data_IF_012377995692
#
_entry.id   IF_012377995692
#
_cell.length_a   1.000
_cell.length_b   1.000
_cell.length_c   1.000
_cell.angle_alpha   90.00
_cell.angle_beta   90.00
_cell.angle_gamma   90.00
#
_symmetry.space_group_name_H-M   'P 1'
#
loop_
_entity.id
_entity.type
_entity.pdbx_description
1 polymer ?
#
# COMPACT_ATOMS: atom_id res chain seq x y z
N UNK A 1 24.77 7.08 2.12
CA UNK A 1 23.49 7.56 2.49
C UNK A 1 23.69 7.40 3.95
N UNK A 2 22.97 8.61 5.03
CA UNK A 2 22.64 8.67 6.02
C UNK A 2 21.41 7.39 6.49
N UNK A 3 21.53 6.24 7.07
CA UNK A 3 20.07 5.78 7.72
C UNK A 3 19.31 6.43 8.44
N UNK A 4 18.00 6.49 8.48
CA UNK A 4 17.11 7.08 9.27
C UNK A 4 17.02 5.88 10.82
N UNK A 5 16.55 6.91 11.50
CA UNK A 5 16.66 5.98 13.13
C UNK A 5 16.12 4.80 12.84
N UNK A 6 14.59 4.45 12.76
CA UNK A 6 14.12 2.93 13.10
C UNK A 6 14.99 2.46 11.85
N UNK A 7 15.91 2.74 10.87
CA UNK A 7 16.66 1.49 10.10
C UNK A 7 18.08 1.49 10.60
N UNK A 8 18.67 2.18 11.70
CA UNK A 8 19.77 2.05 12.21
C UNK A 8 19.31 0.78 13.67
N UNK A 9 18.63 1.34 14.35
CA UNK A 9 17.92 0.47 15.31
C UNK A 9 17.48 -1.07 14.84
N UNK A 10 16.67 -1.07 13.36
CA UNK A 10 16.54 -2.30 12.89
C UNK A 10 18.01 -3.05 12.54
N UNK A 11 18.83 -2.51 11.36
CA UNK A 11 20.27 -3.21 11.63
C UNK A 11 21.24 -3.42 12.75
N UNK A 12 20.60 -2.61 14.24
CA UNK A 12 21.26 -3.13 15.36
C UNK A 12 20.77 -4.29 15.69
N UNK A 13 19.60 -4.60 15.71
CA UNK A 13 18.20 -5.60 16.08
C UNK A 13 18.67 -6.96 15.07
N UNK A 14 19.05 -6.91 13.78
CA UNK A 14 18.79 -7.80 13.41
C UNK A 14 20.35 -8.25 13.19
N UNK A 15 21.36 -7.80 13.50
CA UNK A 15 23.07 -7.75 14.03
C UNK A 15 22.42 -8.63 15.12
N UNK A 16 22.33 -8.68 16.67
CA UNK A 16 22.31 -8.87 17.61
C UNK A 16 21.36 -10.14 17.78
N UNK A 17 20.27 -10.20 16.50
CA UNK A 17 19.71 -11.52 16.89
C UNK A 17 19.92 -12.72 16.67
N UNK A 18 20.41 -14.07 17.41
CA UNK A 18 20.60 -15.19 17.07
C UNK A 18 19.69 -16.09 16.43
N UNK A 19 18.58 -15.28 15.90
CA UNK A 19 17.12 -16.37 15.30
C UNK A 19 17.94 -16.45 13.94
N UNK A 20 17.84 -17.89 13.13
CA UNK A 20 17.59 -18.07 11.71
C UNK A 20 16.53 -17.00 10.98
N UNK A 21 15.85 -16.40 11.36
CA UNK A 21 14.89 -15.70 10.47
C UNK A 21 14.47 -14.74 11.84
N UNK A 22 14.43 -13.09 10.84
CA UNK A 22 14.22 -12.32 11.74
C UNK A 22 12.97 -11.32 10.65
N UNK A 23 12.11 -10.96 11.17
CA UNK A 23 10.88 -10.27 10.01
C UNK A 23 10.84 -8.80 10.73
N UNK A 24 11.60 -7.90 9.71
CA UNK A 24 11.33 -6.99 9.89
C UNK A 24 9.79 -6.45 9.10
N UNK A 25 8.73 -5.82 9.96
CA UNK A 25 7.36 -5.19 9.43
C UNK A 25 7.67 -3.49 9.21
N UNK A 26 7.60 -2.93 8.12
CA UNK A 26 7.96 -1.27 7.60
C UNK A 26 7.17 -1.16 6.79
N UNK A 27 6.25 0.31 7.00
CA UNK A 27 5.51 0.66 6.26
C UNK A 27 5.78 0.99 4.48
N UNK A 28 4.73 0.87 3.86
CA UNK A 28 5.67 1.16 2.57
C UNK A 28 5.86 2.71 2.57
N UNK A 29 7.28 2.71 1.53
CA UNK A 29 7.51 3.56 1.55
C UNK A 29 9.17 4.02 2.95
N UNK A 30 8.94 3.49 4.24
CA UNK A 30 10.32 3.81 4.97
C UNK A 30 10.90 3.29 4.59
N UNK A 31 11.90 2.43 3.31
CA UNK A 31 12.93 2.64 3.06
C UNK A 31 13.82 1.06 3.79
N UNK A 32 12.85 -0.11 3.38
CA UNK A 32 13.28 -1.59 3.49
C UNK A 32 14.25 -1.95 2.95
N UNK A 33 14.14 -1.13 1.65
CA UNK A 33 14.90 -1.99 0.85
C UNK A 33 16.46 -1.16 1.51
N UNK A 34 16.95 0.15 1.65
CA UNK A 34 18.12 0.47 2.58
C UNK A 34 18.16 -0.40 3.25
N UNK A 35 17.40 -0.52 4.73
CA UNK A 35 17.48 -1.14 5.62
C UNK A 35 18.53 -2.79 5.52
N UNK A 36 17.64 -3.15 4.54
CA UNK A 36 17.80 -4.82 4.19
C UNK A 36 19.55 -4.88 3.61
N UNK A 37 19.81 -3.99 2.62
CA UNK A 37 21.15 -3.87 1.82
C UNK A 37 21.83 -3.79 2.76
N UNK A 38 21.74 -2.48 3.56
CA UNK A 38 22.68 -2.66 4.66
C UNK A 38 23.36 -3.04 5.53
N UNK A 39 21.86 -4.12 6.15
CA UNK A 39 22.07 -5.49 7.14
C UNK A 39 22.94 -6.13 6.15
N UNK A 40 23.01 -6.67 5.30
CA UNK A 40 23.52 -7.39 4.21
C UNK A 40 24.76 -6.66 3.66
N UNK A 41 25.18 -5.76 3.50
CA UNK A 41 26.72 -5.28 3.85
C UNK A 41 27.52 -5.79 5.10
N UNK A 42 26.89 -5.01 6.20
CA UNK A 42 27.37 -5.31 7.31
C UNK A 42 27.87 -7.35 7.53
N UNK A 43 26.50 -7.62 7.34
CA UNK A 43 26.68 -9.70 7.25
C UNK A 43 27.92 -10.05 6.25
N UNK A 44 27.90 -9.90 4.84
CA UNK A 44 29.47 -9.87 4.20
C UNK A 44 30.89 -9.46 4.36
N UNK A 45 30.88 -8.30 5.02
CA UNK A 45 32.30 -7.58 5.72
C UNK A 45 32.84 -7.86 6.95
N UNK A 46 31.50 -8.35 7.87
CA UNK A 46 32.06 -9.58 8.87
C UNK A 46 32.20 -10.86 8.90
N UNK A 47 32.33 -11.38 7.28
CA UNK A 47 32.30 -12.89 7.20
C UNK A 47 31.29 -13.35 7.26
N UNK A 48 30.32 -13.23 8.24
CA UNK A 48 28.94 -13.99 8.70
C UNK A 48 28.23 -14.89 7.06
N UNK A 49 28.70 -14.02 6.43
CA UNK A 49 27.83 -14.55 4.84
C UNK A 49 28.95 -14.64 3.87
N UNK A 50 28.85 -15.52 2.88
CA UNK A 50 29.64 -15.62 1.59
C UNK A 50 29.21 -14.64 0.45
N UNK A 51 27.58 -14.50 0.54
CA UNK A 51 26.58 -14.05 -0.41
C UNK A 51 25.17 -13.94 0.22
N UNK A 52 24.29 -12.87 -0.80
CA UNK A 52 22.96 -12.72 -0.77
C UNK A 52 22.39 -12.96 -1.80
N UNK A 53 21.25 -13.43 -1.27
CA UNK A 53 20.43 -13.65 -2.84
C UNK A 53 18.36 -12.77 -1.69
N UNK A 54 18.43 -11.75 -3.28
CA UNK A 54 17.15 -11.46 -2.64
C UNK A 54 15.86 -12.14 -3.57
N UNK A 55 14.83 -12.35 -2.59
CA UNK A 55 13.65 -12.69 -3.66
C UNK A 55 12.70 -11.44 -3.73
N UNK A 56 12.11 -11.40 -4.93
CA UNK A 56 11.11 -9.72 -5.22
C UNK A 56 10.19 -10.87 -5.91
N UNK A 57 8.72 -9.68 -5.71
CA UNK A 57 7.70 -10.60 -6.02
C UNK A 57 7.34 -10.18 -7.43
N UNK A 58 8.16 -8.95 -8.16
CA UNK A 58 8.45 -8.71 -9.78
C UNK A 58 9.44 -8.60 -10.03
N UNK A 59 9.74 -8.60 -11.42
CA UNK A 59 11.36 -8.52 -12.21
C UNK A 59 11.20 -6.78 -11.99
N UNK A 60 10.02 -6.26 -11.76
CA UNK A 60 10.30 -4.59 -11.93
C UNK A 60 11.18 -4.13 -10.60
N UNK A 61 10.66 -5.43 -9.39
CA UNK A 61 11.35 -4.84 -8.14
C UNK A 61 12.21 -5.39 -8.11
N UNK A 62 12.51 -6.68 -8.60
CA UNK A 62 14.20 -7.02 -8.54
C UNK A 62 15.02 -6.16 -9.47
N UNK A 63 14.55 -5.58 -9.84
CA UNK A 63 15.90 -5.01 -11.05
C UNK A 63 15.91 -3.83 -10.19
N UNK A 64 14.81 -2.55 -9.38
CA UNK A 64 15.58 -1.92 -8.43
C UNK A 64 15.69 -2.54 -7.62
N UNK A 65 16.22 -3.73 -7.22
CA UNK A 65 17.43 -4.09 -5.66
C UNK A 65 18.49 -4.10 -6.78
N UNK A 66 18.64 -4.59 -7.69
CA UNK A 66 20.12 -4.66 -8.15
C UNK A 66 20.44 -3.15 -8.47
N UNK A 67 19.84 -2.04 -9.24
CA UNK A 67 20.11 -0.66 -9.24
C UNK A 67 20.30 0.10 -8.29
N UNK A 68 20.40 -0.47 -7.01
CA UNK A 68 20.69 0.47 -5.76
C UNK A 68 21.59 0.63 -5.72
N UNK A 69 22.63 -0.26 -5.61
CA UNK A 69 23.96 0.15 -5.95
C UNK A 69 24.85 0.01 -3.93
N UNK A 70 24.08 -0.28 -3.32
CA UNK A 70 24.92 -0.44 -2.31
C UNK A 70 25.57 -1.77 -1.93
N UNK A 71 24.77 -2.70 -2.78
CA UNK A 71 25.50 -4.27 -3.29
C UNK A 71 25.37 -4.59 -5.12
N UNK A 72 26.27 -5.08 -4.88
CA UNK A 72 26.48 -5.41 -6.47
C UNK A 72 25.85 -6.76 -6.61
N UNK A 73 24.27 -6.57 -7.37
CA UNK A 73 23.72 -7.79 -7.34
C UNK A 73 22.98 -8.47 -8.63
N UNK A 74 23.42 -9.84 -9.10
CA UNK A 74 23.10 -10.34 -10.47
C UNK A 74 21.65 -10.17 -10.38
N UNK A 75 21.18 -10.16 -11.55
CA UNK A 75 19.45 -10.47 -11.87
C UNK A 75 18.97 -11.77 -12.58
N UNK A 76 20.17 -12.24 -12.98
CA UNK A 76 20.37 -13.67 -13.86
C UNK A 76 21.10 -15.03 -13.18
N UNK A 77 20.46 -15.87 -13.22
CA UNK A 77 21.31 -17.07 -11.98
C UNK A 77 21.93 -17.25 -13.41
N UNK A 78 23.12 -18.00 -12.88
CA UNK A 78 24.14 -18.17 -13.68
C UNK A 78 23.85 -20.01 -14.06
N UNK A 79 24.40 -20.39 -15.23
CA UNK A 79 24.66 -21.79 -15.96
C UNK A 79 24.77 -23.09 -14.62
N UNK A 80 25.69 -22.61 -13.84
CA UNK A 80 26.42 -23.17 -12.98
C UNK A 80 26.05 -22.78 -11.01
N UNK A 81 25.78 -23.33 -10.34
CA UNK A 81 25.38 -22.72 -9.25
C UNK A 81 24.32 -21.53 -8.99
N UNK A 82 25.25 -21.03 -7.99
CA UNK A 82 24.54 -19.48 -7.18
C UNK A 82 25.66 -18.61 -7.32
N UNK A 83 27.03 -18.98 -7.63
CA UNK A 83 27.98 -17.84 -7.69
C UNK A 83 28.07 -16.88 -8.60
N UNK A 84 27.96 -15.67 -8.58
CA UNK A 84 28.35 -14.82 -9.42
C UNK A 84 29.39 -14.10 -9.81
N UNK A 85 30.28 -14.23 -10.90
CA UNK A 85 31.68 -13.36 -11.17
C UNK A 85 31.41 -12.01 -10.94
N UNK A 86 32.03 -11.52 -10.10
CA UNK A 86 32.00 -9.94 -9.95
C UNK A 86 31.00 -9.59 -9.17
N UNK A 87 29.74 -10.23 -8.69
CA UNK A 87 28.87 -9.97 -7.78
C UNK A 87 28.60 -10.41 -6.63
N UNK A 88 27.89 -9.72 -5.55
CA UNK A 88 28.32 -10.12 -4.07
C UNK A 88 26.95 -10.82 -3.82
N UNK A 89 26.39 -11.32 -4.67
CA UNK A 89 24.62 -11.52 -4.78
C UNK A 89 23.68 -12.20 -5.76
N UNK A 90 22.58 -12.48 -5.82
CA UNK A 90 21.09 -12.43 -6.77
C UNK A 90 20.96 -11.81 -6.35
N UNK A 91 19.79 -11.59 -7.28
CA UNK A 91 18.20 -10.67 -7.35
C UNK A 91 17.39 -12.16 -7.93
N UNK A 92 16.18 -12.38 -7.79
CA UNK A 92 15.42 -13.17 -7.97
C UNK A 92 13.89 -12.96 -7.94
N UNK A 93 12.96 -13.42 -8.72
CA UNK A 93 11.94 -13.54 -8.21
C UNK A 93 11.00 -14.57 -7.67
N UNK A 94 9.97 -14.78 -6.79
CA UNK A 94 9.28 -15.64 -5.96
C UNK A 94 8.85 -17.20 -7.41
N UNK A 95 8.72 -16.23 -8.56
CA UNK A 95 8.06 -17.23 -9.81
C UNK A 95 9.79 -18.08 -9.90
N UNK A 96 10.35 -17.45 -10.38
CA UNK A 96 12.12 -18.04 -10.89
C UNK A 96 12.79 -19.32 -9.81
N UNK A 97 11.98 -19.13 -8.69
CA UNK A 97 11.97 -20.58 -7.75
C UNK A 97 11.46 -21.55 -7.92
N UNK A 98 10.29 -21.40 -8.68
CA UNK A 98 9.35 -23.29 -8.91
C UNK A 98 10.43 -24.26 -9.76
N UNK A 99 9.80 -25.31 -9.91
CA UNK A 99 10.58 -26.22 -10.47
C UNK A 99 12.09 -26.59 -9.91
N UNK A 100 13.23 -26.72 -10.72
CA UNK A 100 14.30 -27.21 -10.70
C UNK A 100 15.39 -26.37 -9.93
N UNK A 101 14.69 -24.79 -10.29
CA UNK A 101 15.73 -24.09 -9.78
C UNK A 101 15.91 -23.64 -8.33
N UNK A 102 14.94 -23.74 -7.94
CA UNK A 102 14.44 -24.05 -6.22
C UNK A 102 15.58 -24.68 -5.50
N UNK A 103 15.53 -26.16 -6.42
CA UNK A 103 15.77 -26.97 -5.81
C UNK A 103 17.94 -27.02 -6.11
N UNK A 104 17.96 -26.64 -6.96
CA UNK A 104 19.61 -26.08 -7.19
C UNK A 104 19.80 -24.88 -6.42
N UNK A 105 19.54 -23.85 -6.43
CA UNK A 105 19.86 -23.02 -5.30
C UNK A 105 20.21 -23.58 -3.22
N UNK A 106 18.82 -24.73 -3.20
CA UNK A 106 18.47 -25.30 -1.93
C UNK A 106 20.00 -26.24 -1.72
N UNK A 107 20.96 -27.25 -2.69
CA UNK A 107 21.86 -27.79 -3.04
C UNK A 107 22.71 -26.82 -2.67
N UNK A 108 23.05 -25.63 -3.17
CA UNK A 108 24.03 -24.84 -3.67
C UNK A 108 24.42 -23.92 -2.30
N UNK A 109 23.69 -23.57 -1.43
CA UNK A 109 22.98 -23.47 -0.27
C UNK A 109 23.55 -24.42 0.88
N UNK A 110 23.52 -25.45 0.58
CA UNK A 110 23.33 -26.55 1.82
C UNK A 110 25.42 -27.09 1.39
N UNK A 111 25.56 -26.71 0.35
CA UNK A 111 26.93 -27.29 0.16
C UNK A 111 27.49 -26.23 0.46
N UNK A 112 27.56 -25.19 1.50
CA UNK A 112 28.18 -23.96 1.56
C UNK A 112 28.67 -24.43 3.09
N UNK A 113 29.61 -24.79 3.79
CA UNK A 113 30.48 -24.91 4.58
C UNK A 113 29.77 -23.48 5.38
N UNK A 114 29.61 -24.55 6.80
CA UNK A 114 28.42 -23.07 7.80
C UNK A 114 29.73 -21.84 8.70
N UNK A 115 30.83 -21.90 7.66
CA UNK A 115 31.60 -20.59 8.29
C UNK A 115 31.10 -19.63 7.25
N UNK A 116 30.84 -19.58 6.32
CA UNK A 116 30.60 -18.69 5.65
C UNK A 116 29.39 -18.89 4.37
N UNK A 117 28.05 -18.75 5.19
CA UNK A 117 26.92 -19.41 4.34
C UNK A 117 25.92 -18.20 3.75
N UNK A 118 24.88 -18.31 3.14
CA UNK A 118 23.82 -17.85 2.57
C UNK A 118 22.93 -16.90 3.14
N UNK A 119 22.89 -15.46 3.35
CA UNK A 119 22.23 -14.19 3.52
C UNK A 119 21.12 -14.30 2.74
N UNK A 120 20.00 -14.54 2.81
CA UNK A 120 18.57 -14.86 2.42
C UNK A 120 17.49 -13.32 2.26
N UNK A 121 17.33 -12.67 1.97
CA UNK A 121 16.30 -11.61 1.99
C UNK A 121 15.25 -12.04 0.89
N UNK A 122 13.90 -12.07 1.26
CA UNK A 122 12.62 -12.11 1.29
C UNK A 122 11.69 -10.98 0.97
N UNK A 123 11.76 -10.32 0.21
CA UNK A 123 10.94 -9.26 -0.27
C UNK A 123 9.25 -9.39 -0.15
N UNK A 124 8.70 -8.72 0.39
CA UNK A 124 6.93 -8.80 0.83
C UNK A 124 6.57 -9.99 0.69
N UNK A 125 7.31 -10.77 1.85
CA UNK A 125 7.26 -12.15 2.21
C UNK A 125 5.32 -12.11 2.35
N UNK A 126 4.90 -11.83 2.28
CA UNK A 126 3.37 -12.16 2.01
C UNK A 126 3.04 -13.08 0.13
N UNK A 127 3.70 -12.44 -0.55
CA UNK A 127 3.47 -13.39 -1.80
C UNK A 127 3.37 -14.81 -1.44
N UNK A 128 4.75 -15.06 -0.61
CA UNK A 128 4.56 -16.60 -0.47
C UNK A 128 3.39 -17.49 -0.18
N UNK A 129 2.23 -16.47 0.42
CA UNK A 129 1.20 -17.44 0.67
C UNK A 129 0.00 -16.82 -0.60
N UNK A 130 0.31 -16.57 -1.41
CA UNK A 130 -0.78 -15.89 -2.70
C UNK A 130 -0.70 -17.51 -3.44
N UNK A 131 0.55 -18.15 -3.72
CA UNK A 131 0.93 -19.39 -4.37
C UNK A 131 0.87 -20.91 -3.34
N UNK A 132 0.45 -21.74 -2.78
CA UNK A 132 1.02 -22.56 -1.79
C UNK A 132 2.33 -22.89 -2.68
N UNK A 133 2.87 -23.08 -3.58
CA UNK A 133 3.59 -23.53 -4.93
C UNK A 133 4.75 -22.71 -4.13
N UNK A 134 4.94 -21.37 -3.89
CA UNK A 134 5.62 -20.22 -3.55
C UNK A 134 6.20 -20.68 -2.24
N UNK A 135 5.42 -20.91 -1.13
CA UNK A 135 5.61 -21.32 0.11
C UNK A 135 6.79 -23.04 0.05
N UNK A 136 6.62 -23.83 -0.74
CA UNK A 136 7.11 -24.58 -0.89
C UNK A 136 8.29 -24.58 -1.42
N UNK A 137 8.70 -24.08 -2.34
CA UNK A 137 9.96 -23.78 -3.45
C UNK A 137 10.38 -23.04 -2.08
N UNK A 138 9.78 -21.68 -1.38
CA UNK A 138 11.20 -21.02 0.11
C UNK A 138 11.82 -21.99 0.52
N UNK A 139 10.90 -22.81 1.32
CA UNK A 139 11.27 -23.84 1.95
C UNK A 139 12.37 -24.89 1.33
N UNK A 140 12.53 -25.08 -0.36
CA UNK A 140 13.22 -26.06 -0.37
C UNK A 140 14.32 -25.61 -0.85
N UNK A 141 14.03 -24.19 -1.18
CA UNK A 141 15.71 -23.42 -1.43
C UNK A 141 16.13 -22.80 -0.81
N UNK A 142 16.03 -22.43 0.87
CA UNK A 142 16.30 -21.29 1.98
C UNK A 142 16.70 -22.13 2.90
N UNK A 143 16.18 -23.15 3.14
CA UNK A 143 15.83 -23.92 4.31
C UNK A 143 17.56 -23.81 5.26
N UNK A 144 18.68 -24.10 4.54
CA UNK A 144 19.71 -24.47 4.23
C UNK A 144 20.89 -22.99 5.02
N UNK A 145 20.00 -21.51 4.36
CA UNK A 145 20.37 -20.24 4.62
C UNK A 145 21.09 -19.80 6.31
N UNK A 146 21.96 -19.42 6.06
CA UNK A 146 22.52 -19.05 7.21
C UNK A 146 21.76 -18.01 8.02
N UNK A 147 21.22 -17.58 7.55
CA UNK A 147 20.03 -16.28 8.05
C UNK A 147 19.30 -15.90 6.68
N UNK A 148 17.73 -15.49 7.49
CA UNK A 148 16.79 -15.49 6.31
C UNK A 148 16.25 -13.88 6.91
N UNK A 149 16.08 -12.81 6.37
CA UNK A 149 15.86 -11.37 6.45
C UNK A 149 14.32 -11.51 5.81
N UNK A 150 13.05 -11.67 6.63
CA UNK A 150 11.52 -10.88 6.16
C UNK A 150 11.40 -9.98 5.92
N UNK A 151 10.78 -9.36 4.72
CA UNK A 151 10.41 -8.03 4.31
C UNK A 151 9.01 -7.85 4.52
N UNK A 152 8.26 -7.28 5.25
CA UNK A 152 6.65 -6.89 5.38
C UNK A 152 6.53 -5.53 4.78
N UNK A 153 5.20 -4.80 4.26
CA UNK A 153 4.56 -3.38 4.68
C UNK A 153 3.54 -3.35 5.40
N UNK A 154 3.14 -4.91 5.75
CA UNK A 154 1.65 -4.56 7.00
C UNK A 154 2.21 -6.09 7.72
N UNK A 155 1.56 -6.15 8.78
CA UNK A 155 1.46 -7.40 9.84
C UNK A 155 0.51 -8.17 8.55
N UNK A 156 0.84 -9.48 8.75
CA UNK A 156 -0.11 -10.11 7.71
C UNK A 156 -1.00 -11.11 8.84
N UNK A 157 -2.43 -11.45 8.33
CA UNK A 157 -3.37 -12.34 9.39
C UNK A 157 -3.58 -13.62 8.52
N UNK A 158 -3.75 -14.38 8.51
CA UNK A 158 -4.17 -15.95 8.18
C UNK A 158 -4.94 -16.86 9.27
N UNK A 159 -5.73 -17.33 8.89
CA UNK A 159 -6.66 -19.21 9.33
C UNK A 159 -5.62 -20.19 9.20
N UNK A 160 -4.92 -19.53 8.06
CA UNK A 160 -4.06 -20.89 7.92
C UNK A 160 -2.43 -20.55 8.36
N UNK A 161 -2.07 -21.00 9.58
CA UNK A 161 -0.60 -20.70 10.47
C UNK A 161 0.54 -20.77 9.83
N UNK A 162 0.74 -21.51 8.83
CA UNK A 162 1.74 -21.97 7.87
C UNK A 162 2.03 -21.62 6.57
N UNK A 163 1.30 -20.71 6.24
CA UNK A 163 1.15 -19.94 4.64
C UNK A 163 2.55 -19.38 4.13
N UNK A 164 3.27 -18.18 5.58
CA UNK A 164 4.35 -17.85 4.96
C UNK A 164 5.82 -18.76 5.57
N UNK A 165 6.61 -19.41 4.75
CA UNK A 165 7.32 -19.97 5.34
C UNK A 165 8.75 -19.15 5.89
N UNK A 166 9.06 -19.56 7.21
CA UNK A 166 10.18 -18.72 8.53
C UNK A 166 9.34 -18.16 9.28
N UNK A 167 8.05 -17.81 8.86
CA UNK A 167 7.43 -16.44 9.59
C UNK A 167 6.83 -17.46 11.10
N UNK A 168 6.91 -15.62 12.08
CA UNK A 168 6.26 -16.92 13.33
C UNK A 168 4.84 -15.89 13.55
N UNK A 169 4.03 -17.22 14.42
CA UNK A 169 2.65 -16.31 14.09
C UNK A 169 2.27 -16.74 15.96
N UNK A 170 1.59 -15.92 16.34
CA UNK A 170 0.57 -15.33 17.23
C UNK A 170 -0.35 -16.89 16.80
N UNK A 171 -1.58 -16.91 18.48
CA UNK A 171 -2.45 -17.73 18.42
C UNK A 171 -3.12 -17.65 17.70
N UNK A 172 -3.34 -16.43 17.65
CA UNK A 172 -4.58 -15.92 16.85
C UNK A 172 -4.06 -15.50 15.01
N UNK A 173 -3.10 -15.78 14.55
CA UNK A 173 -2.75 -16.04 13.31
C UNK A 173 -2.44 -15.05 12.39
N UNK A 174 -1.34 -13.79 13.62
CA UNK A 174 -1.08 -12.85 13.30
C UNK A 174 0.58 -13.23 12.93
N UNK A 175 1.04 -12.33 12.66
CA UNK A 175 2.57 -12.87 12.28
C UNK A 175 3.46 -12.22 12.68
N UNK A 176 4.69 -12.29 13.80
CA UNK A 176 4.97 -11.75 14.99
C UNK A 176 6.42 -10.93 14.19
N UNK A 177 6.38 -9.47 14.33
CA UNK A 177 7.79 -9.20 13.43
C UNK A 177 9.11 -8.96 14.55
N UNK A 178 10.24 -9.25 14.30
CA UNK A 178 11.01 -8.73 15.24
C UNK A 178 11.62 -7.14 15.06
N UNK A 179 10.99 -6.50 14.18
CA UNK A 179 11.02 -4.83 14.38
C UNK A 179 10.04 -4.60 14.01
N UNK A 180 9.13 -3.46 14.32
CA UNK A 180 8.00 -2.67 13.63
C UNK A 180 8.39 -1.69 13.41
N UNK A 181 8.19 -1.01 11.88
CA UNK A 181 8.24 0.35 11.79
C UNK A 181 6.28 0.73 11.32
N UNK A 182 5.86 0.97 12.12
CA UNK A 182 4.14 0.99 11.79
C UNK A 182 4.14 2.50 10.76
N UNK A 183 2.99 2.81 10.37
CA UNK A 183 2.00 3.77 9.30
C UNK A 183 2.29 4.86 10.45
N UNK A 184 1.98 4.83 12.26
CA UNK A 184 1.58 5.72 12.71
C UNK A 184 3.58 6.27 13.08
N UNK A 185 4.42 5.68 13.14
CA UNK A 185 5.79 5.73 13.61
C UNK A 185 6.00 6.60 12.24
N UNK A 186 6.02 6.36 11.67
CA UNK A 186 6.46 7.37 9.57
C UNK A 186 5.62 8.07 9.98
N UNK A 187 4.70 8.69 10.29
CA UNK A 187 3.64 9.78 10.15
C UNK A 187 4.80 10.73 11.42
N UNK A 188 5.10 9.82 12.54
CA UNK A 188 5.58 11.21 13.82
C UNK A 188 7.05 11.36 13.31
N UNK A 189 8.10 10.23 12.18
CA UNK A 189 9.40 10.85 11.67
C UNK A 189 9.42 11.92 10.73
N UNK A 190 7.73 12.13 10.17
CA UNK A 190 7.81 12.67 8.82
C UNK A 190 8.28 12.29 7.73
N UNK A 191 8.32 10.64 7.78
CA UNK A 191 8.56 9.82 6.63
C UNK A 191 7.74 9.64 5.68
N UNK A 192 6.58 9.83 6.04
CA UNK A 192 4.96 9.70 5.53
C UNK A 192 4.61 11.19 5.88
N UNK A 193 3.49 10.81 4.32
CA UNK A 193 2.32 12.23 4.87
C UNK A 193 0.82 11.67 5.42
N UNK A 194 0.23 12.42 6.24
CA UNK A 194 -1.20 12.30 6.37
C UNK A 194 -1.93 11.73 5.43
N UNK A 195 -2.74 10.77 5.14
CA UNK A 195 -3.66 10.13 4.19
C UNK A 195 -5.24 10.71 4.85
N UNK A 196 -6.37 11.47 3.98
CA UNK A 196 -7.75 11.93 4.08
C UNK A 196 -8.68 10.89 3.37
N UNK A 197 -9.26 10.21 3.56
CA UNK A 197 -9.87 8.76 2.93
C UNK A 197 -11.07 9.60 2.60
N UNK A 198 -12.04 9.84 1.49
CA UNK A 198 -13.18 10.85 1.21
C UNK A 198 -13.83 9.11 0.25
N UNK A 199 -15.24 9.24 1.08
CA UNK A 199 -16.07 8.31 0.59
C UNK A 199 -17.19 9.06 0.01
N UNK A 200 -17.23 8.26 -1.50
CA UNK A 200 -18.44 9.20 -2.28
C UNK A 200 -19.33 8.69 -2.78
N UNK A 201 -20.76 8.83 -2.32
CA UNK A 201 -22.15 8.34 -2.22
C UNK A 201 -21.95 7.60 -3.66
N UNK A 202 -22.75 6.56 -4.18
CA UNK A 202 -23.17 5.88 -4.92
C UNK A 202 -24.47 4.84 -5.04
N UNK A 203 -25.23 5.01 -5.90
CA UNK A 203 -26.40 4.06 -6.12
C UNK A 203 -25.92 2.73 -6.84
N UNK A 204 -26.18 1.63 -7.22
CA UNK A 204 -25.68 0.62 -7.40
C UNK A 204 -26.96 -0.52 -7.69
N UNK A 205 -26.77 -0.49 -9.07
CA UNK A 205 -27.86 -1.29 -10.02
C UNK A 205 -27.11 -3.17 -10.08
N UNK A 206 -27.14 -4.23 -9.63
CA UNK A 206 -26.76 -5.40 -10.05
C UNK A 206 -28.10 -6.56 -9.89
N UNK A 207 -27.85 -8.08 -10.59
CA UNK A 207 -28.05 -8.89 -10.55
C UNK A 207 -28.13 -9.75 -9.70
N UNK A 208 -28.66 -10.30 -8.79
CA UNK A 208 -28.32 -12.08 -8.32
C UNK A 208 -29.80 -12.99 -8.48
N UNK A 209 -29.01 -13.95 -7.83
CA UNK A 209 -30.37 -15.28 -7.89
C UNK A 209 -31.82 -14.84 -7.97
N UNK A 210 -31.91 -13.62 -6.93
CA UNK A 210 -33.53 -12.84 -7.04
C UNK A 210 -33.59 -12.50 -8.34
N UNK A 211 -33.02 -11.78 -9.36
CA UNK A 211 -32.98 -11.38 -9.88
C UNK A 211 -32.21 -9.91 -10.06
N UNK A 212 -33.12 -8.62 -10.64
CA UNK A 212 -32.71 -7.48 -10.42
C UNK A 212 -32.87 -6.73 -9.09
N UNK A 213 -31.46 -6.00 -8.38
CA UNK A 213 -31.45 -5.40 -7.27
C UNK A 213 -31.14 -3.95 -7.44
N UNK A 214 -31.78 -2.85 -7.14
CA UNK A 214 -31.46 -1.57 -6.84
C UNK A 214 -31.28 -1.14 -5.63
N UNK A 215 -29.97 -0.61 -4.98
CA UNK A 215 -29.85 -0.14 -3.64
C UNK A 215 -28.94 0.72 -3.73
N UNK A 216 -29.64 1.95 -2.95
CA UNK A 216 -28.35 3.31 -2.60
C UNK A 216 -27.30 2.61 -1.65
N UNK A 217 -26.29 2.67 -1.96
CA UNK A 217 -24.83 1.91 -1.41
C UNK A 217 -24.94 2.90 -0.81
N UNK A 218 -24.50 2.78 0.74
CA UNK A 218 -24.04 3.64 1.96
C UNK A 218 -23.35 3.27 2.69
N UNK A 219 -22.40 4.05 3.88
CA UNK A 219 -21.94 3.41 4.81
C UNK A 219 -22.05 2.85 5.90
N UNK A 220 -24.21 3.08 5.52
CA UNK A 220 -24.57 3.00 7.00
C UNK A 220 -25.40 1.21 6.93
N UNK A 221 -24.90 0.72 5.53
CA UNK A 221 -25.64 -0.47 5.44
C UNK A 221 -24.62 -1.21 4.96
N UNK A 222 -24.16 -2.29 5.64
CA UNK A 222 -23.37 -3.08 5.18
C UNK A 222 -23.79 -4.18 4.14
N UNK A 223 -23.33 -4.38 3.36
CA UNK A 223 -23.65 -5.39 2.46
C UNK A 223 -23.43 -6.91 2.46
N UNK A 224 -23.40 -7.91 2.32
CA UNK A 224 -23.09 -9.37 2.34
C UNK A 224 -21.90 -9.64 1.81
N UNK A 225 -20.83 -10.42 2.15
CA UNK A 225 -19.61 -10.74 1.61
C UNK A 225 -19.78 -11.03 0.10
N UNK A 226 -20.33 -12.18 0.04
CA UNK A 226 -20.96 -12.60 -1.36
C UNK A 226 -21.35 -12.12 -2.28
N UNK A 227 -22.16 -10.57 -1.85
CA UNK A 227 -22.24 -9.70 -2.64
C UNK A 227 -21.69 -8.42 -3.07
N UNK A 228 -20.72 -8.37 -2.29
CA UNK A 228 -19.33 -7.13 -2.24
C UNK A 228 -19.02 -6.70 -3.45
N UNK A 229 -18.10 -7.67 -4.20
CA UNK A 229 -17.88 -7.62 -5.15
C UNK A 229 -18.51 -7.58 -6.53
N UNK A 230 -19.45 -8.23 -6.70
CA UNK A 230 -20.81 -7.56 -7.60
C UNK A 230 -21.01 -6.27 -7.16
N UNK A 231 -21.68 -5.93 -6.26
CA UNK A 231 -22.15 -4.34 -6.15
C UNK A 231 -21.04 -3.36 -6.34
N UNK A 232 -19.58 -3.66 -6.36
CA UNK A 232 -18.72 -2.69 -6.46
C UNK A 232 -18.22 -2.66 -8.11
N UNK A 233 -18.74 -3.86 -8.57
CA UNK A 233 -18.39 -3.82 -10.28
C UNK A 233 -19.09 -2.99 -10.66
N UNK A 234 -20.63 -3.32 -10.35
CA UNK A 234 -21.92 -1.91 -10.42
C UNK A 234 -21.74 -1.25 -10.62
N UNK A 235 -21.43 -0.55 -9.19
CA UNK A 235 -21.28 0.90 -8.74
C UNK A 235 -19.75 1.63 -10.27
N UNK A 236 -18.56 0.56 -10.37
CA UNK A 236 -17.91 1.37 -11.15
C UNK A 236 -18.04 1.09 -12.43
N UNK A 237 -18.72 0.32 -13.09
CA UNK A 237 -19.35 0.29 -14.39
C UNK A 237 -20.41 1.20 -14.64
N UNK A 238 -21.43 1.98 -13.38
CA UNK A 238 -22.79 2.96 -13.75
C UNK A 238 -21.92 4.44 -14.46
N UNK A 239 -20.64 4.81 -14.00
CA UNK A 239 -20.26 5.56 -15.03
C UNK A 239 -20.56 6.93 -13.96
N UNK A 240 -21.54 7.37 -13.47
CA UNK A 240 -22.54 8.33 -12.70
C UNK A 240 -21.02 8.25 -11.35
N UNK A 241 -21.19 7.37 -10.92
CA UNK A 241 -20.16 7.73 -9.75
C UNK A 241 -18.45 8.32 -9.97
N UNK A 242 -18.55 7.47 -11.36
CA UNK A 242 -17.09 7.89 -11.50
C UNK A 242 -17.01 9.42 -12.07
N UNK A 243 -18.18 9.94 -13.17
CA UNK A 243 -17.66 11.63 -13.14
C UNK A 243 -17.64 12.17 -11.90
N UNK A 244 -18.65 12.06 -10.56
CA UNK A 244 -18.74 12.22 -9.98
C UNK A 244 -17.15 12.91 -8.43
N UNK A 245 -16.79 11.46 -8.58
CA UNK A 245 -15.41 11.10 -8.12
C UNK A 245 -14.45 11.49 -8.46
N UNK A 246 -14.13 11.42 -10.11
CA UNK A 246 -13.25 12.27 -10.82
C UNK A 246 -12.74 13.48 -11.20
N UNK A 247 -14.30 14.09 -10.75
CA UNK A 247 -14.53 16.06 -10.46
C UNK A 247 -13.88 15.82 -9.43
N UNK A 248 -14.61 15.58 -8.20
CA UNK A 248 -14.25 16.28 -7.13
C UNK A 248 -12.25 16.09 -6.70
N UNK A 249 -11.98 14.83 -7.11
CA UNK A 249 -10.84 14.29 -6.87
C UNK A 249 -9.72 15.02 -8.02
N UNK A 250 -9.88 15.59 -9.08
CA UNK A 250 -9.43 16.37 -9.85
C UNK A 250 -9.51 18.13 -9.82
N UNK A 251 -10.95 18.60 -8.97
CA UNK A 251 -10.67 19.75 -8.51
C UNK A 251 -9.54 19.33 -7.09
N UNK A 252 -9.84 18.69 -6.13
CA UNK A 252 -8.42 18.77 -5.03
C UNK A 252 -7.40 18.55 -5.74
N UNK A 253 -7.13 18.01 -6.85
CA UNK A 253 -5.42 18.01 -7.21
C UNK A 253 -4.98 19.16 -7.74
N UNK A 254 -5.92 20.01 -8.70
CA UNK A 254 -5.71 20.96 -9.26
C UNK A 254 -5.40 22.21 -7.92
N UNK A 255 -6.44 22.26 -7.51
CA UNK A 255 -6.00 23.17 -5.74
C UNK A 255 -4.31 22.86 -5.49
N UNK A 256 -4.34 21.30 -4.77
CA UNK A 256 -2.94 21.05 -5.18
C UNK A 256 -1.88 21.66 -5.58
N UNK A 257 -2.20 21.62 -6.81
CA UNK A 257 -1.48 21.71 -8.20
C UNK A 257 -0.69 23.47 -8.33
N UNK A 258 -1.30 24.14 -7.15
CA UNK A 258 -1.06 25.51 -6.99
C UNK A 258 -0.44 26.01 -6.20
N UNK A 259 0.10 25.14 -5.39
CA UNK A 259 1.34 24.78 -4.42
C UNK A 259 2.34 24.59 -4.65
N UNK A 260 1.96 22.77 -5.49
CA UNK A 260 3.00 21.81 -5.89
C UNK A 260 2.90 21.72 -7.17
N UNK A 261 3.36 22.37 -8.46
CA UNK A 261 2.59 22.42 -10.09
C UNK A 261 2.80 21.22 -10.28
N UNK A 262 3.90 20.27 -9.37
CA UNK A 262 3.66 19.16 -10.08
C UNK A 262 3.38 17.74 -9.47
N UNK A 263 2.25 18.10 -8.37
CA UNK A 263 1.57 17.26 -8.07
C UNK A 263 0.58 16.30 -8.61
N UNK A 264 0.71 14.88 -8.68
CA UNK A 264 0.00 13.73 -9.64
C UNK A 264 -1.18 13.13 -8.51
N UNK A 265 -1.93 12.41 -9.36
CA UNK A 265 -3.04 11.67 -9.19
C UNK A 265 -2.68 10.57 -9.33
N UNK A 266 -3.32 9.64 -9.08
CA UNK A 266 -3.14 7.82 -9.24
C UNK A 266 -4.67 7.38 -9.01
N UNK A 267 -4.78 6.80 -10.34
CA UNK A 267 -6.28 6.39 -10.34
C UNK A 267 -5.90 5.02 -10.87
N UNK A 268 -6.73 4.09 -9.46
CA UNK A 268 -6.02 2.64 -9.94
C UNK A 268 -7.68 1.78 -10.18
N UNK A 269 -7.07 1.22 -11.40
CA UNK A 269 -8.54 0.50 -12.48
C UNK A 269 -8.67 -0.74 -11.88
N UNK A 270 -9.72 -1.59 -12.14
CA UNK A 270 -10.04 -3.22 -11.44
C UNK A 270 -9.54 -3.88 -12.81
N UNK A 271 -9.24 -3.67 -13.71
CA UNK A 271 -9.07 -4.33 -15.11
C UNK A 271 -8.90 -3.47 -16.56
N UNK A 272 -8.37 -4.14 -17.69
CA UNK A 272 -7.55 -2.99 -18.35
C UNK A 272 -8.98 -2.36 -19.54
N UNK A 273 -9.99 -2.92 -19.51
CA UNK A 273 -10.71 -2.89 -19.66
C UNK A 273 -11.80 -0.91 -19.05
N UNK A 274 -11.87 -1.39 -18.20
CA UNK A 274 -12.43 -0.72 -17.31
C UNK A 274 -10.96 0.64 -17.12
N UNK A 275 -9.83 0.53 -16.98
CA UNK A 275 -9.15 1.43 -17.26
C UNK A 275 -9.24 2.61 -18.46
N UNK A 276 -9.48 2.01 -19.53
CA UNK A 276 -10.02 2.89 -20.68
C UNK A 276 -11.58 3.51 -20.41
N UNK A 277 -12.32 3.15 -19.94
CA UNK A 277 -13.22 3.56 -19.63
C UNK A 277 -13.29 4.89 -18.79
N UNK A 278 -12.45 4.19 -17.37
CA UNK A 278 -12.23 5.73 -16.41
C UNK A 278 -11.31 6.83 -17.49
N UNK A 279 -10.27 6.11 -18.02
CA UNK A 279 -9.30 7.35 -19.28
C UNK A 279 -10.81 8.20 -19.91
N UNK A 280 -11.83 7.52 -20.76
CA UNK A 280 -13.00 8.57 -21.23
C UNK A 280 -13.40 9.22 -20.50
N UNK A 281 -13.86 8.48 -19.63
CA UNK A 281 -14.94 9.71 -18.57
C UNK A 281 -14.02 10.79 -17.58
N UNK A 282 -12.59 10.55 -17.46
CA UNK A 282 -11.80 11.59 -16.96
C UNK A 282 -11.36 12.72 -18.16
N UNK A 283 -10.88 12.42 -19.07
CA UNK A 283 -10.67 13.16 -20.05
C UNK A 283 -12.41 14.14 -20.47
N UNK A 284 -13.46 13.43 -20.62
CA UNK A 284 -15.41 14.21 -20.90
C UNK A 284 -15.09 15.18 -19.73
N UNK A 285 -15.10 14.78 -18.69
CA UNK A 285 -15.21 15.50 -17.00
C UNK A 285 -14.30 16.50 -16.99
N UNK A 286 -13.15 16.40 -17.16
CA UNK A 286 -12.10 17.52 -16.99
C UNK A 286 -11.03 17.66 -17.75
N UNK A 287 -11.47 17.56 -19.21
CA UNK A 287 -10.45 17.68 -20.06
C UNK A 287 -8.93 16.96 -20.03
N UNK A 288 -8.53 16.26 -19.50
CA UNK A 288 -7.64 15.52 -19.23
C UNK A 288 -7.35 14.36 -19.58
N UNK A 289 -6.52 14.17 -20.80
CA UNK A 289 -5.91 12.68 -21.19
C UNK A 289 -5.13 12.23 -20.66
N UNK A 290 -5.06 11.16 -19.60
CA UNK A 290 -4.02 10.51 -19.20
C UNK A 290 -3.47 8.70 -19.61
N UNK A 291 -2.30 9.28 -19.49
CA UNK A 291 -1.17 7.96 -19.85
C UNK A 291 -1.70 6.84 -18.78
N UNK A 292 -2.45 5.70 -19.69
CA UNK A 292 -2.50 4.24 -18.53
C UNK A 292 -1.51 3.04 -19.03
N UNK A 293 -2.00 2.64 -17.73
CA UNK A 293 -0.36 1.54 -17.25
C UNK A 293 -1.04 0.55 -17.08
N UNK A 294 -0.98 -0.65 -17.79
CA UNK A 294 -1.25 -1.70 -17.56
C UNK A 294 -0.19 -2.67 -17.86
N UNK A 295 -0.38 -4.32 -17.30
CA UNK A 295 0.53 -4.95 -16.88
C UNK A 295 1.48 -6.22 -17.99
N UNK A 296 2.21 -5.45 -18.48
CA UNK A 296 3.39 -4.95 -19.46
C UNK A 296 4.31 -4.49 -19.60
N UNK A 297 5.39 -5.16 -20.31
CA UNK A 297 6.86 -4.09 -20.43
C UNK A 297 6.57 -2.13 -21.15
N UNK A 298 5.29 -2.53 -21.79
CA UNK A 298 5.05 -1.31 -22.17
C UNK A 298 4.19 -0.09 -21.01
N UNK A 299 3.68 -0.91 -20.24
CA UNK A 299 3.10 -0.13 -18.56
C UNK A 299 4.19 0.63 -17.52
N UNK A 300 5.45 -0.46 -17.46
CA UNK A 300 6.74 0.30 -17.37
C UNK A 300 6.96 1.37 -18.06
N UNK A 301 7.28 1.61 -18.89
CA UNK A 301 7.82 2.82 -19.83
C UNK A 301 6.92 3.79 -19.84
N UNK A 302 5.59 3.32 -19.51
CA UNK A 302 4.00 4.79 -18.96
C UNK A 302 4.64 5.09 -18.21
N UNK A 303 4.87 4.53 -16.97
CA UNK A 303 5.16 4.97 -15.18
C UNK A 303 6.13 5.79 -15.33
N UNK A 304 7.57 5.11 -16.02
CA UNK A 304 8.63 6.00 -16.12
C UNK A 304 8.22 7.27 -16.95
N UNK A 305 7.59 7.30 -18.17
CA UNK A 305 7.16 8.81 -18.77
C UNK A 305 6.37 9.39 -17.82
N UNK A 306 5.77 9.39 -16.94
CA UNK A 306 4.60 9.55 -16.13
C UNK A 306 5.39 10.31 -14.77
N UNK A 307 5.97 9.35 -14.37
CA UNK A 307 7.38 9.69 -13.47
C UNK A 307 8.32 11.38 -13.78
N UNK A 308 9.11 11.34 -14.48
CA UNK A 308 9.48 12.66 -15.56
C UNK A 308 8.52 13.59 -15.90
N UNK A 309 7.16 13.27 -16.00
CA UNK A 309 6.90 14.85 -16.38
C UNK A 309 5.76 15.26 -15.58
N UNK A 310 5.42 16.62 -15.79
CA UNK A 310 4.20 17.30 -14.54
C UNK A 310 2.72 17.01 -15.04
N UNK A 311 2.74 15.89 -15.83
CA UNK A 311 1.13 15.25 -15.89
C UNK A 311 0.38 15.50 -15.02
N UNK A 312 -1.16 15.36 -14.52
CA UNK A 312 -1.79 15.58 -13.49
C UNK A 312 -2.14 13.91 -12.94
N UNK A 313 -2.49 13.07 -14.16
CA UNK A 313 -3.26 12.30 -13.75
C UNK A 313 -2.53 10.64 -14.55
N UNK A 314 -2.46 10.07 -13.58
CA UNK A 314 -2.22 8.16 -14.21
C UNK A 314 -2.87 7.37 -13.94
N UNK A 315 -3.57 6.77 -14.95
CA UNK A 315 -4.24 5.46 -14.56
C UNK A 315 -3.66 4.30 -14.28
N UNK A 316 -3.45 3.35 -13.55
CA UNK A 316 -3.15 1.87 -13.62
C UNK A 316 -4.28 1.04 -13.41
N UNK A 317 -3.93 -0.24 -14.13
CA UNK A 317 -4.54 -1.56 -13.77
C UNK A 317 -3.92 -2.53 -12.93
N UNK A 318 -4.30 -3.06 -11.79
CA UNK A 318 -3.48 -3.57 -10.40
C UNK A 318 -2.33 -3.17 -10.38
N UNK A 319 -1.35 -3.11 -9.43
CA UNK A 319 -0.25 -3.18 -8.86
C UNK A 319 0.55 -3.13 -9.59
N UNK A 320 0.47 -2.80 -11.29
CA UNK A 320 2.00 -2.25 -12.27
C UNK A 320 2.52 -1.57 -11.77
N UNK A 321 2.61 -0.27 -10.31
CA UNK A 321 3.28 -0.01 -9.65
C UNK A 321 3.93 -0.38 -8.92
N UNK A 322 4.18 -1.95 -8.77
CA UNK A 322 4.73 -2.81 -7.46
C UNK A 322 6.17 -2.41 -7.91
N UNK A 323 6.65 -1.45 -6.79
CA UNK A 323 8.37 -1.16 -6.67
C UNK A 323 8.26 0.38 -7.30
N UNK A 324 7.64 0.72 -8.38
CA UNK A 324 8.12 2.26 -9.13
C UNK A 324 7.97 3.11 -7.86
N UNK A 325 8.87 3.83 -7.34
CA UNK A 325 8.76 5.35 -6.39
C UNK A 325 8.15 6.35 -7.33
N UNK A 326 7.35 7.36 -7.48
CA UNK A 326 6.39 8.38 -7.62
C UNK A 326 6.21 9.11 -6.48
N UNK A 327 7.30 10.13 -5.74
CA UNK A 327 7.04 10.68 -4.54
C UNK A 327 5.82 11.76 -4.91
N UNK A 328 5.56 12.39 -6.13
CA UNK A 328 5.14 13.70 -6.56
C UNK A 328 3.07 13.14 -6.53
N UNK A 329 2.65 11.66 -6.17
CA UNK A 329 1.50 11.64 -6.01
C UNK A 329 1.05 11.90 -4.64
N UNK A 330 0.12 12.57 -4.64
CA UNK A 330 -0.82 12.93 -3.26
C UNK A 330 -2.32 12.74 -3.20
N UNK A 331 -2.86 12.19 -4.75
CA UNK A 331 -4.20 12.38 -4.77
C UNK A 331 -4.77 11.08 -5.40
N UNK A 332 -5.31 10.16 -4.88
CA UNK A 332 -5.71 8.61 -5.26
C UNK A 332 -7.24 8.56 -5.43
N UNK A 333 -7.48 7.58 -6.77
CA UNK A 333 -8.91 7.16 -6.77
C UNK A 333 -8.74 6.18 -7.10
N UNK A 334 -9.11 4.94 -5.50
CA UNK A 334 -9.84 3.89 -5.65
C UNK A 334 -10.79 3.43 -6.57
N UNK A 335 -10.34 3.25 -7.56
CA UNK A 335 -11.92 2.25 -8.72
C UNK A 335 -11.59 0.88 -8.70
N UNK A 336 -11.67 -0.01 -7.97
CA UNK A 336 -11.29 -1.33 -8.14
C UNK A 336 -12.40 -1.94 -7.17
N UNK A 337 -12.20 -3.53 -8.08
CA UNK A 337 -13.57 -4.28 -7.13
C UNK A 337 -13.27 -5.22 -5.82
N UNK A 338 -11.63 -5.09 -5.65
CA UNK A 338 -10.84 -5.84 -4.51
C UNK A 338 -11.09 -4.71 -3.42
N UNK A 339 -11.35 -5.10 -1.67
CA UNK A 339 -11.28 -4.32 -1.01
C UNK A 339 -10.61 -5.41 0.19
N UNK A 340 -9.12 -5.18 0.00
CA UNK A 340 -9.00 -6.01 1.17
C UNK A 340 -8.02 -5.08 1.96
N UNK A 341 -7.29 -5.57 3.09
CA UNK A 341 -6.73 -4.07 3.88
C UNK A 341 -5.54 -4.26 3.31
N UNK A 342 -4.84 -5.28 2.81
CA UNK A 342 -3.47 -5.73 2.19
C UNK A 342 -3.41 -4.85 1.17
N UNK A 343 -4.28 -4.85 0.41
CA UNK A 343 -3.95 -4.41 -0.99
C UNK A 343 -4.61 -2.51 -1.02
N UNK A 344 -5.40 -2.16 0.46
CA UNK A 344 -5.94 -0.40 -0.01
C UNK A 344 -4.45 -0.61 0.66
N UNK A 345 -3.57 -1.23 1.52
CA UNK A 345 -2.46 -0.38 2.85
C UNK A 345 -1.45 -0.12 1.19
N UNK A 346 -1.03 -1.16 0.25
CA UNK A 346 -0.58 -1.17 -0.52
C UNK A 346 -0.50 0.09 -1.62
N UNK A 347 -1.81 0.10 -2.09
CA UNK A 347 -2.16 0.92 -3.00
C UNK A 347 -1.92 2.87 -2.36
N UNK A 348 -2.81 2.98 -0.99
CA UNK A 348 -2.34 4.12 -0.11
C UNK A 348 -0.41 4.12 0.37
N UNK A 349 -0.05 3.28 0.04
CA UNK A 349 1.64 3.27 0.03
C UNK A 349 1.99 4.30 -1.07
N UNK A 350 1.01 4.26 -2.19
CA UNK A 350 1.44 5.03 -3.68
C UNK A 350 1.42 6.67 -3.13
N UNK A 351 0.79 6.45 -2.54
CA UNK A 351 0.56 7.87 -2.05
C UNK A 351 0.93 9.09 -1.12
N UNK A 352 1.11 8.21 0.03
CA UNK A 352 1.74 8.46 1.48
C UNK A 352 3.27 8.95 1.73
N UNK A 353 3.76 9.59 0.44
CA UNK A 353 5.34 9.42 0.58
C UNK A 353 5.83 10.56 0.32
N UNK A 354 6.49 11.52 1.64
CA UNK A 354 7.04 12.92 1.20
C UNK A 354 7.97 13.07 0.40
N UNK A 355 8.05 14.47 0.04
CA UNK A 355 9.20 14.93 -0.43
C UNK A 355 9.68 15.93 0.66
N UNK A 356 10.88 16.40 0.03
CA UNK A 356 11.69 17.11 1.12
C UNK A 356 10.73 18.81 0.91
N UNK A 357 10.13 19.00 2.08
CA UNK A 357 9.97 20.81 2.39
C UNK A 357 8.41 20.81 1.44
N UNK A 358 7.60 19.70 1.40
CA UNK A 358 6.04 19.25 1.11
C UNK A 358 6.01 19.02 2.51
N UNK A 359 4.60 20.17 3.08
CA UNK A 359 3.65 19.68 4.14
C UNK A 359 2.25 19.74 3.39
N UNK A 360 2.00 18.25 2.66
CA UNK A 360 0.68 18.16 2.11
C UNK A 360 -0.10 16.91 2.71
N UNK A 361 -1.19 16.98 2.65
CA UNK A 361 -1.89 15.56 3.48
C UNK A 361 -2.50 15.08 1.87
N UNK A 362 -2.32 13.91 1.95
CA UNK A 362 -2.84 12.69 0.51
C UNK A 362 -3.91 12.65 0.40
N UNK A 363 -5.30 12.63 -0.42
CA UNK A 363 -6.42 12.35 -0.60
C UNK A 363 -6.76 10.97 -1.07
N UNK A 364 -7.36 9.81 -0.38
CA UNK A 364 -7.33 8.77 -0.66
C UNK A 364 -9.05 8.64 -1.54
N UNK A 365 -9.81 9.11 -2.54
CA UNK A 365 -11.10 8.87 -2.98
C UNK A 365 -11.88 7.46 -3.54
N UNK A 366 -12.84 7.00 -2.74
CA UNK A 366 -13.41 5.90 -2.79
C UNK A 366 -14.76 5.56 -2.57
N UNK A 367 -15.37 4.32 -2.84
CA UNK A 367 -16.95 4.31 -3.04
C UNK A 367 -17.14 3.98 -1.44
N UNK A 368 -18.49 5.01 -1.10
CA UNK A 368 -19.13 4.61 0.11
C UNK A 368 -19.34 3.41 0.97
N UNK A 369 -19.08 2.43 0.52
CA UNK A 369 -19.23 0.98 1.06
C UNK A 369 -18.70 0.95 2.83
N UNK A 370 -19.40 0.60 3.29
CA UNK A 370 -19.24 0.15 4.78
C UNK A 370 -17.95 -0.92 4.72
N UNK A 371 -17.54 -2.14 4.22
CA UNK A 371 -16.46 -2.60 4.55
C UNK A 371 -15.09 -1.64 4.26
N UNK A 372 -14.86 -0.92 2.97
CA UNK A 372 -14.02 0.19 2.32
C UNK A 372 -13.44 1.02 3.43
N UNK A 373 -14.58 1.29 3.97
CA UNK A 373 -14.54 2.25 5.18
C UNK A 373 -14.55 1.85 6.83
N UNK A 374 -14.64 0.67 6.91
CA UNK A 374 -13.74 0.25 8.05
C UNK A 374 -12.34 0.06 8.01
N UNK A 375 -12.05 -0.67 7.05
CA UNK A 375 -10.72 -0.46 6.55
C UNK A 375 -10.31 0.76 6.71
N UNK A 376 -10.34 2.01 6.39
CA UNK A 376 -10.06 3.61 6.12
C UNK A 376 -9.85 3.91 8.00
N UNK A 377 -10.68 3.38 8.51
CA UNK A 377 -11.09 3.96 9.89
C UNK A 377 -10.09 2.93 10.95
N UNK A 378 -9.95 1.69 10.37
CA UNK A 378 -8.58 1.35 10.80
C UNK A 378 -7.12 1.91 10.51
N UNK A 379 -7.21 2.53 9.47
CA UNK A 379 -5.83 3.07 9.11
C UNK A 379 -5.42 4.52 9.74
N UNK A 380 -6.35 5.09 9.94
CA UNK A 380 -6.86 6.77 10.47
C UNK A 380 -6.55 5.85 11.79
N UNK A 381 -7.46 5.05 12.72
CA UNK A 381 -7.40 5.25 14.33
C UNK A 381 -5.74 4.36 14.53
N UNK A 382 -4.79 3.59 13.43
CA UNK A 382 -3.80 3.44 13.68
C UNK A 382 -2.71 4.58 13.52
N UNK A 383 -3.17 5.70 13.14
CA UNK A 383 -2.74 6.65 12.40
C UNK A 383 -2.81 7.74 13.96
N UNK A 384 -3.66 8.06 14.42
CA UNK A 384 -4.44 8.69 15.34
C UNK A 384 -3.75 8.07 16.74
N UNK A 385 -3.33 7.34 17.16
CA UNK A 385 -2.49 6.92 18.42
C UNK A 385 -1.23 7.46 18.66
N UNK A 386 -0.59 8.45 17.59
CA UNK A 386 0.80 8.84 17.95
C UNK A 386 0.57 10.05 17.43
N UNK A 387 -0.15 10.88 17.16
CA UNK A 387 -0.38 11.91 16.92
C UNK A 387 -1.59 13.31 18.40
N UNK A 388 -1.48 12.37 19.15
CA UNK A 388 -1.99 13.05 20.21
C UNK A 388 -0.90 13.13 21.81
N UNK A 389 -0.48 14.10 21.85
CA UNK A 389 0.23 14.14 22.89
C UNK A 389 -0.70 13.60 24.18
N UNK A 390 -0.34 13.11 24.58
CA UNK A 390 -0.96 12.78 26.66
C UNK A 390 -1.20 14.36 27.00
N UNK A 391 -2.10 14.83 26.81
CA UNK A 391 -3.15 15.85 27.37
C UNK A 391 -3.94 15.83 28.15
N UNK A 392 -3.65 15.61 29.90
CA UNK A 392 -4.29 15.50 30.70
C UNK A 392 -5.79 16.31 30.60
N UNK A 393 -7.26 15.63 30.30
CA UNK A 393 -8.02 15.80 30.75
C UNK A 393 -8.25 17.14 31.68
N UNK A 394 -8.43 18.52 31.14
CA UNK A 394 -8.93 19.05 32.15
C UNK A 394 -10.91 19.65 31.51
N UNK A 395 -11.53 19.37 32.12
CA UNK A 395 -13.39 19.53 31.16
C UNK A 395 -13.25 21.08 32.02
N UNK A 396 -13.65 21.84 31.06
CA UNK A 396 -13.94 23.14 31.52
C UNK A 396 -15.62 23.39 30.28
N UNK A 397 -16.36 23.29 30.56
CA UNK A 397 -17.56 23.59 29.69
C UNK A 397 -17.64 24.71 28.60
N UNK A 398 -18.43 25.34 27.29
CA UNK A 398 -18.50 25.99 26.42
C UNK A 398 -19.71 26.27 26.18
N UNK A 399 -19.61 27.59 26.45
CA UNK A 399 -21.33 28.36 26.25
C UNK A 399 -21.56 28.49 24.89
N UNK A 400 -22.22 28.18 23.97
CA UNK A 400 -22.81 28.49 22.60
C UNK A 400 -23.22 30.02 22.06
N UNK A 401 -22.58 30.39 21.19
CA UNK A 401 -23.52 31.41 20.48
C UNK A 401 -24.18 31.08 18.83
N UNK A 402 -25.68 31.30 18.71
CA UNK A 402 -26.03 31.94 17.38
C UNK A 402 -26.10 32.04 16.31
N UNK A 403 -26.91 31.91 15.23
CA UNK A 403 -26.73 31.43 14.24
C UNK A 403 -27.31 32.69 13.34
N UNK A 404 -26.22 32.75 12.21
CA UNK A 404 -26.62 33.63 10.87
C UNK A 404 -25.63 33.60 9.70
N UNK A 405 -26.16 33.42 8.46
CA UNK A 405 -27.08 33.98 7.40
C UNK A 405 -26.66 33.45 5.78
N UNK A 406 -27.45 33.47 5.03
CA UNK A 406 -27.29 32.61 3.57
C UNK A 406 -26.45 33.69 2.61
N UNK A 407 -26.05 33.49 1.78
CA UNK A 407 -25.80 33.82 0.42
C UNK A 407 -24.82 33.03 -0.76
N UNK A 408 -25.00 32.77 -1.94
CA UNK A 408 -25.86 32.61 -3.11
C UNK A 408 -25.07 32.60 -4.53
N UNK A 409 -25.41 31.51 -4.71
CA UNK A 409 -25.63 31.20 -6.52
C UNK A 409 -24.42 31.57 -7.43
N UNK A 410 -24.01 30.82 -8.11
CA UNK A 410 -23.00 30.70 -9.00
C UNK A 410 -23.08 29.12 -9.63
N UNK A 411 -23.89 28.93 -11.39
CA UNK A 411 -24.01 27.83 -11.79
C UNK A 411 -23.18 27.06 -12.64
N UNK A 412 -23.19 25.22 -12.20
CA UNK A 412 -22.16 24.54 -12.57
C UNK A 412 -22.61 23.55 -12.77
N UNK A 413 -22.62 22.73 -14.12
CA UNK A 413 -22.83 21.51 -14.73
C UNK A 413 -23.49 20.45 -13.39
N UNK A 414 -24.31 20.41 -13.02
CA UNK A 414 -24.75 19.51 -11.65
C UNK A 414 -24.69 17.90 -11.63
N UNK A 415 -23.87 17.57 -11.17
CA UNK A 415 -24.08 15.92 -11.07
C UNK A 415 -24.42 16.34 -9.41
N UNK A 416 -25.05 15.82 -8.67
CA UNK A 416 -25.76 15.94 -7.39
C UNK A 416 -25.32 15.04 -6.70
N UNK A 417 -23.57 15.28 -5.63
CA UNK A 417 -23.00 13.95 -4.83
C UNK A 417 -24.13 14.35 -3.65
N UNK A 418 -25.04 13.09 -3.51
CA UNK A 418 -25.93 13.16 -2.32
C UNK A 418 -25.20 13.21 -0.97
N UNK A 419 -24.18 12.52 -0.99
CA UNK A 419 -23.57 12.42 0.37
C UNK A 419 -21.90 11.88 0.46
N UNK A 420 -21.24 13.22 0.88
CA UNK A 420 -19.52 12.38 0.99
C UNK A 420 -19.55 12.41 2.61
N UNK A 421 -18.54 11.43 2.50
CA UNK A 421 -17.92 11.22 4.15
C UNK A 421 -16.41 11.48 4.15
N UNK A 422 -15.69 12.24 5.05
CA UNK A 422 -14.69 11.88 5.06
C UNK A 422 -13.55 12.21 6.54
N UNK A 423 -12.52 10.89 6.66
CA UNK A 423 -11.90 10.87 7.42
C UNK A 423 -10.32 10.98 7.07
N UNK A 424 -9.88 11.76 8.16
CA UNK A 424 -8.40 12.11 8.22
C UNK A 424 -8.22 13.22 9.27
N UNK A 425 -6.09 13.08 9.40
CA UNK A 425 -5.91 14.39 10.57
C UNK A 425 -5.98 15.38 9.54
N UNK A 426 -6.65 15.98 8.22
CA UNK A 426 -6.12 17.39 7.83
C UNK A 426 -7.47 17.98 8.37
N UNK A 427 -8.48 17.69 9.08
CA UNK A 427 -10.41 18.20 9.27
C UNK A 427 -10.68 18.47 10.65
N UNK A 428 -10.40 19.62 11.45
CA UNK A 428 -10.89 19.21 12.41
C UNK A 428 -12.49 19.83 12.03
N UNK A 429 -12.90 18.69 11.49
CA UNK A 429 -14.61 18.86 11.82
C UNK A 429 -15.10 19.12 13.31
N UNK A 430 -15.83 20.02 13.79
CA UNK A 430 -16.46 20.89 14.55
C UNK A 430 -17.55 19.56 14.90
N UNK A 431 -17.61 19.06 15.98
CA UNK A 431 -19.03 17.93 15.59
C UNK A 431 -20.54 18.37 15.19
N UNK A 432 -20.44 19.53 15.14
CA UNK A 432 -21.26 20.61 14.39
C UNK A 432 -21.64 20.27 13.19
N UNK A 433 -20.73 20.32 11.96
CA UNK A 433 -20.64 20.01 10.98
C UNK A 433 -20.34 18.34 10.52
N UNK A 434 -20.89 17.70 11.11
CA UNK A 434 -21.38 16.08 10.79
C UNK A 434 -22.35 16.41 10.70
N UNK A 435 -22.52 15.46 9.45
CA UNK A 435 -24.14 15.11 9.11
C UNK A 435 -25.16 14.01 10.65
N UNK A 436 -26.22 14.14 10.79
CA UNK A 436 -26.93 13.34 11.56
C UNK A 436 -26.52 11.93 11.33
N UNK A 437 -26.03 11.20 10.10
CA UNK A 437 -25.57 9.54 10.03
C UNK A 437 -24.34 9.21 10.83
N UNK A 438 -23.26 10.52 10.41
CA UNK A 438 -22.22 10.60 10.80
C UNK A 438 -21.77 10.66 12.01
N UNK A 439 -23.09 10.98 12.76
CA UNK A 439 -23.17 11.25 14.21
C UNK A 439 -23.29 10.31 15.09
N UNK A 440 -24.17 9.47 14.70
CA UNK A 440 -25.16 8.40 14.82
C UNK A 440 -24.10 7.13 14.68
N UNK A 441 -23.44 7.10 13.84
CA UNK A 441 -22.16 5.98 13.27
C UNK A 441 -21.33 6.25 14.19
N UNK A 442 -20.95 7.23 14.50
CA UNK A 442 -19.74 7.46 15.70
C UNK A 442 -19.98 6.87 17.07
N UNK A 443 -21.87 6.83 17.10
CA UNK A 443 -22.10 6.59 18.57
C UNK A 443 -22.11 5.06 18.00
N UNK A 444 -22.46 4.45 17.24
CA UNK A 444 -22.82 3.20 17.09
C UNK A 444 -21.13 2.31 17.26
N UNK A 445 -20.76 2.71 16.70
CA UNK A 445 -18.81 2.25 17.00
C UNK A 445 -18.42 2.38 18.53
N UNK A 446 -19.16 3.15 19.60
CA UNK A 446 -18.56 3.23 20.72
C UNK A 446 -19.44 2.71 21.75
N UNK A 447 -20.49 1.76 21.05
CA UNK A 447 -21.18 0.71 21.70
C UNK A 447 -20.77 -0.49 21.53
N UNK A 448 -20.42 -0.80 20.07
CA UNK A 448 -19.37 -1.78 20.41
C UNK A 448 -18.03 -2.36 20.67
N UNK A 449 -17.81 -1.49 20.99
CA UNK A 449 -16.86 -1.42 22.06
C UNK A 449 -16.64 -1.46 23.33
N UNK A 450 -17.78 -1.65 23.75
CA UNK A 450 -18.52 -1.96 25.39
C UNK A 450 -18.62 -3.28 25.99
#
# INVERSE_FOLDING_TARGET
MQLREWQREAVEQFRISRRSSFLAVACPGAGKTTFALTAAREYLDSGKARRVIVVAPTLAVASQWAAHGLLKLAAALPAEGIDTDGCEGLVLTYASLLGATGARIGEAIDRDTRRSGTLVILDEVHHAAEDSKYGLALTRAFSGARKRLLLSGTPWRTDAREAIPFARWTADGEMIADVSYSYADALRDKVCRPVEFVAVSTTANWQDAKGPQSVKVSIERPIPRSARGSVLRSTLDDGEWLRGVLAEAHAHLMMQRREIPDAGGLIVARDVEHAYMVRRVLAETTGIEAPVAVGSDDGAAVIDRFRRSSDPWLISVMLVSEGTDIPRLTTLVYSTNKATPLLMTQIMGRVIRTRRGEDVTARMFMPSMHHLWEIALDIDQQALQVLQPRVRRTRKAVTAPKQHAKSAHGASIGCEIEDIATVGQGTRIEREQMSKSQQDFARIFATVKG
#
